data_IF_036611535587
#
_entry.id   IF_036611535587
#
_cell.length_a   1.000
_cell.length_b   1.000
_cell.length_c   1.000
_cell.angle_alpha   90.00
_cell.angle_beta   90.00
_cell.angle_gamma   90.00
#
_symmetry.space_group_name_H-M   'P 1'
#
loop_
_entity.id
_entity.type
_entity.pdbx_description
1 polymer ?
#
# COMPACT_ATOMS: atom_id res chain seq x y z
N UNK A 1 -29.18 -45.74 7.45
CA UNK A 1 -29.44 -45.67 6.21
C UNK A 1 -27.98 -46.18 5.12
N UNK A 2 -28.08 -47.06 4.89
CA UNK A 2 -27.26 -48.17 3.87
C UNK A 2 -26.85 -47.30 2.37
N UNK A 3 -25.88 -46.60 2.26
CA UNK A 3 -25.40 -46.04 1.26
C UNK A 3 -24.56 -46.94 0.15
N UNK A 4 -24.98 -47.43 -0.79
CA UNK A 4 -24.37 -48.62 -1.95
C UNK A 4 -22.95 -47.17 -2.65
N UNK A 5 -21.86 -47.58 -3.25
CA UNK A 5 -21.09 -46.84 -4.03
C UNK A 5 -21.72 -46.60 -4.85
N UNK A 6 -21.54 -45.66 -6.00
CA UNK A 6 -22.59 -45.54 -7.69
C UNK A 6 -21.35 -44.21 -7.84
N UNK A 7 -20.97 -44.34 -8.82
CA UNK A 7 -20.07 -43.84 -10.13
C UNK A 7 -19.24 -42.66 -9.20
N UNK A 8 -18.06 -42.97 -9.76
CA UNK A 8 -17.07 -42.07 -9.44
C UNK A 8 -16.94 -40.82 -10.13
N UNK A 9 -16.56 -39.91 -10.01
CA UNK A 9 -16.25 -38.29 -10.42
C UNK A 9 -15.19 -38.83 -11.76
N UNK A 10 -15.92 -38.34 -13.38
CA UNK A 10 -15.04 -38.26 -14.16
C UNK A 10 -14.60 -37.20 -14.38
N UNK A 11 -12.62 -37.38 -14.64
CA UNK A 11 -11.93 -36.14 -14.50
C UNK A 11 -12.19 -35.23 -15.14
N UNK A 12 -13.08 -34.74 -15.84
CA UNK A 12 -12.77 -33.86 -16.78
C UNK A 12 -14.60 -33.32 -17.24
N UNK A 13 -14.98 -32.88 -15.72
CA UNK A 13 -16.40 -32.29 -16.48
C UNK A 13 -16.57 -31.39 -15.25
N UNK A 14 -15.40 -31.20 -13.89
CA UNK A 14 -15.90 -30.01 -12.95
C UNK A 14 -14.76 -28.62 -13.48
N UNK A 15 -14.54 -28.55 -14.76
CA UNK A 15 -14.45 -27.34 -15.08
C UNK A 15 -14.84 -26.35 -15.32
N UNK A 16 -16.11 -26.02 -13.99
CA UNK A 16 -17.37 -25.74 -14.58
C UNK A 16 -17.93 -24.18 -13.86
N UNK A 17 -16.98 -23.90 -13.04
CA UNK A 17 -16.91 -22.56 -12.51
C UNK A 17 -15.58 -22.23 -12.73
N UNK A 18 -14.75 -21.37 -13.09
CA UNK A 18 -13.18 -20.84 -12.73
C UNK A 18 -13.43 -20.13 -11.38
N UNK A 19 -14.37 -19.34 -11.31
CA UNK A 19 -14.67 -18.67 -9.62
C UNK A 19 -15.16 -19.70 -8.51
N UNK A 20 -15.54 -20.88 -8.82
CA UNK A 20 -15.61 -21.21 -7.83
C UNK A 20 -14.25 -22.16 -6.83
N UNK A 21 -13.08 -22.02 -6.92
CA UNK A 21 -12.02 -22.34 -6.01
C UNK A 21 -11.92 -22.01 -4.70
N UNK A 22 -11.99 -20.45 -5.10
CA UNK A 22 -12.03 -20.16 -3.15
C UNK A 22 -13.14 -20.90 -2.61
N UNK A 23 -14.22 -21.31 -2.84
CA UNK A 23 -15.31 -21.52 -2.56
C UNK A 23 -15.37 -23.75 -2.39
N UNK A 24 -14.48 -24.11 -3.33
CA UNK A 24 -13.54 -25.52 -3.02
C UNK A 24 -12.88 -25.54 -2.27
N UNK A 25 -11.69 -24.72 -2.20
CA UNK A 25 -11.00 -24.56 -1.31
C UNK A 25 -11.16 -24.74 0.40
N UNK A 26 -12.28 -23.45 0.44
CA UNK A 26 -13.03 -23.45 2.14
C UNK A 26 -13.94 -24.76 2.51
N UNK A 27 -14.48 -25.68 1.75
CA UNK A 27 -15.31 -27.18 1.52
C UNK A 27 -14.06 -27.71 1.98
N UNK A 28 -12.91 -27.96 1.68
CA UNK A 28 -11.97 -28.81 2.51
C UNK A 28 -11.99 -28.86 3.76
N UNK A 29 -12.48 -29.40 4.58
CA UNK A 29 -12.72 -29.53 5.89
C UNK A 29 -11.81 -29.48 6.91
N UNK A 30 -10.35 -29.98 6.50
CA UNK A 30 -9.28 -30.35 7.19
C UNK A 30 -7.80 -29.73 6.83
N UNK A 31 -7.95 -29.57 5.30
CA UNK A 31 -6.60 -29.95 4.28
C UNK A 31 -5.06 -30.67 5.69
N UNK A 32 -5.99 -32.33 5.32
CA UNK A 32 -5.31 -33.47 5.97
C UNK A 32 -3.80 -33.60 5.10
N UNK A 33 -2.75 -33.53 5.45
CA UNK A 33 -1.70 -33.88 4.64
C UNK A 33 -1.97 -35.32 4.09
N UNK A 34 -3.05 -36.13 4.02
CA UNK A 34 -3.07 -37.11 3.24
C UNK A 34 -3.56 -36.21 1.60
N UNK A 35 -5.07 -35.52 1.89
CA UNK A 35 -5.73 -34.86 0.79
C UNK A 35 -4.57 -33.62 0.03
N UNK A 36 -3.37 -33.45 0.49
CA UNK A 36 -2.89 -31.80 0.36
C UNK A 36 -2.13 -32.34 -1.40
N UNK A 37 -1.96 -33.64 -1.24
CA UNK A 37 -1.65 -34.09 -2.86
C UNK A 37 -2.30 -33.68 -3.69
N UNK A 38 -3.38 -33.87 -3.71
CA UNK A 38 -4.75 -34.37 -4.43
C UNK A 38 -5.17 -32.49 -4.38
N UNK A 39 -5.34 -31.84 -3.57
CA UNK A 39 -5.91 -30.22 -3.61
C UNK A 39 -4.97 -29.34 -4.53
N UNK A 40 -3.37 -29.58 -4.16
CA UNK A 40 -2.25 -28.91 -4.83
C UNK A 40 -2.55 -29.59 -6.48
N UNK A 41 -2.59 -30.62 -6.50
CA UNK A 41 -2.88 -31.53 -8.37
C UNK A 41 -4.16 -30.49 -8.41
N UNK A 42 -5.47 -30.91 -7.73
CA UNK A 42 -6.51 -29.81 -8.88
C UNK A 42 -5.92 -28.58 -8.74
N UNK A 43 -5.20 -27.91 -7.63
CA UNK A 43 -5.00 -26.13 -7.76
C UNK A 43 -4.36 -26.30 -8.73
N UNK A 44 -3.43 -26.82 -9.54
CA UNK A 44 -2.30 -26.48 -10.57
C UNK A 44 -3.61 -27.04 -11.75
N UNK A 45 -4.61 -27.81 -12.08
CA UNK A 45 -4.95 -28.01 -13.15
C UNK A 45 -6.33 -27.32 -13.60
N UNK A 46 -6.47 -26.26 -12.05
CA UNK A 46 -7.23 -25.54 -12.36
C UNK A 46 -7.25 -24.21 -13.77
N UNK A 47 -8.39 -23.67 -14.50
CA UNK A 47 -7.92 -22.59 -15.37
C UNK A 47 -7.55 -21.81 -14.63
N UNK A 48 -6.24 -20.55 -15.35
CA UNK A 48 -5.85 -19.27 -14.57
C UNK A 48 -7.22 -18.55 -14.36
N UNK A 49 -7.48 -17.68 -13.31
CA UNK A 49 -8.52 -16.90 -12.63
C UNK A 49 -7.70 -15.47 -13.52
N UNK A 50 -8.81 -14.83 -13.35
CA UNK A 50 -8.37 -13.17 -13.33
C UNK A 50 -7.94 -12.58 -11.99
N UNK A 51 -8.09 -11.38 -11.92
CA UNK A 51 -6.68 -10.51 -11.08
C UNK A 51 -7.85 -10.55 -9.85
N UNK A 52 -8.97 -10.30 -9.96
CA UNK A 52 -9.75 -10.10 -9.02
C UNK A 52 -10.19 -11.13 -8.30
N UNK A 53 -10.37 -12.22 -9.00
CA UNK A 53 -10.95 -13.60 -7.72
C UNK A 53 -9.80 -14.10 -7.70
N UNK A 54 -8.42 -14.08 -8.30
CA UNK A 54 -7.60 -14.72 -7.88
C UNK A 54 -6.74 -14.03 -6.37
N UNK A 55 -7.02 -12.62 -6.22
CA UNK A 55 -6.79 -12.05 -4.60
C UNK A 55 -7.39 -12.36 -4.12
N UNK A 56 -8.63 -12.58 -4.38
CA UNK A 56 -9.59 -13.33 -2.71
C UNK A 56 -8.69 -14.93 -2.30
N UNK A 57 -7.70 -15.41 -3.04
CA UNK A 57 -6.80 -16.66 -2.85
C UNK A 57 -5.85 -16.31 -1.88
N UNK A 58 -6.16 -14.53 -1.75
CA UNK A 58 -4.66 -14.00 -1.01
C UNK A 58 -5.19 -13.50 0.62
N UNK A 59 -6.64 -13.78 0.53
CA UNK A 59 -7.12 -13.25 2.19
C UNK A 59 -6.35 -14.78 3.35
N UNK A 60 -7.05 -14.14 4.63
CA UNK A 60 -6.35 -14.70 5.65
C UNK A 60 -6.93 -16.26 5.74
N UNK A 61 -7.67 -16.62 5.19
CA UNK A 61 -8.51 -17.94 5.44
C UNK A 61 -7.96 -18.83 3.94
N UNK A 62 -7.13 -18.28 3.59
CA UNK A 62 -6.22 -18.81 2.57
C UNK A 62 -4.56 -18.87 3.29
N UNK A 63 -4.58 -19.55 3.92
CA UNK A 63 -2.83 -19.64 4.53
C UNK A 63 -2.10 -20.55 3.72
N UNK A 64 -2.77 -21.72 2.95
CA UNK A 64 -1.72 -22.37 2.23
C UNK A 64 -1.03 -21.56 1.55
N UNK A 65 0.78 -21.60 1.98
CA UNK A 65 1.89 -21.53 0.64
C UNK A 65 1.62 -21.69 -0.64
N UNK A 66 1.07 -22.75 -1.12
CA UNK A 66 1.04 -23.49 -3.02
C UNK A 66 0.19 -22.71 -3.20
N UNK A 67 -1.20 -22.61 -2.51
CA UNK A 67 -2.61 -21.35 -2.92
C UNK A 67 -2.63 -20.03 -3.01
N UNK A 68 -1.60 -19.61 -2.22
CA UNK A 68 -1.36 -18.38 -2.66
C UNK A 68 -0.28 -18.29 -3.30
N UNK A 69 1.11 -18.94 -4.10
CA UNK A 69 1.72 -19.11 -4.79
C UNK A 69 1.23 -19.08 -6.48
N UNK A 70 -0.09 -19.90 -6.42
CA UNK A 70 -0.37 -20.22 -7.60
C UNK A 70 -1.50 -18.67 -8.05
N UNK A 71 -2.08 -18.26 -6.85
CA UNK A 71 -2.60 -17.17 -6.88
C UNK A 71 -2.14 -16.00 -7.50
N UNK A 72 -0.86 -15.98 -7.04
CA UNK A 72 0.21 -14.97 -7.49
C UNK A 72 0.54 -14.80 -9.16
N UNK A 73 1.22 -16.26 -9.23
CA UNK A 73 1.28 -16.91 -10.67
C UNK A 73 -0.20 -16.04 -11.69
N UNK A 74 -1.45 -16.04 -11.35
CA UNK A 74 -2.50 -15.73 -12.23
C UNK A 74 -2.07 -14.26 -12.12
N UNK A 75 -1.88 -13.31 -10.97
CA UNK A 75 -1.51 -11.96 -11.45
C UNK A 75 -0.24 -11.31 -11.51
N UNK A 76 0.81 -12.23 -11.92
CA UNK A 76 1.94 -11.54 -12.08
C UNK A 76 1.87 -10.47 -13.56
N UNK A 77 0.89 -10.52 -14.58
CA UNK A 77 1.12 -10.03 -15.98
C UNK A 77 -0.32 -8.81 -15.92
N UNK A 78 -0.31 -8.31 -14.72
CA UNK A 78 -1.32 -7.46 -14.52
C UNK A 78 -0.78 -6.29 -14.83
N UNK A 79 -1.37 -4.78 -15.46
CA UNK A 79 -0.20 -4.01 -16.01
C UNK A 79 0.11 -2.67 -14.56
N UNK A 80 1.11 -2.64 -14.61
CA UNK A 80 1.53 -1.09 -13.48
C UNK A 80 0.69 -0.25 -13.25
N UNK A 81 -0.21 0.20 -13.86
CA UNK A 81 -1.34 1.33 -13.62
C UNK A 81 -2.79 0.04 -13.35
N UNK A 82 -2.71 -0.80 -13.30
CA UNK A 82 -3.69 -1.22 -12.50
C UNK A 82 -3.26 -2.39 -11.48
N UNK A 83 -2.08 -2.62 -11.36
CA UNK A 83 -1.29 -3.06 -10.17
C UNK A 83 -1.79 -1.95 -8.90
N UNK A 84 -1.34 -0.55 -9.55
CA UNK A 84 -1.80 0.47 -8.48
C UNK A 84 -3.31 0.30 -7.74
N UNK A 85 -3.68 0.33 -8.57
CA UNK A 85 -5.13 0.17 -8.18
C UNK A 85 -5.96 -1.41 -7.29
N UNK A 86 -4.71 -2.17 -6.96
CA UNK A 86 -4.37 -3.09 -6.02
C UNK A 86 -3.67 -3.12 -4.96
N UNK A 87 -2.48 -2.25 -4.84
CA UNK A 87 -0.88 -2.01 -4.12
C UNK A 87 -2.09 -2.09 -3.00
N UNK A 88 -2.82 -1.32 -2.20
CA UNK A 88 -3.47 -1.43 -0.84
C UNK A 88 -3.57 -2.46 -0.10
N UNK A 89 -4.54 -3.47 -1.15
CA UNK A 89 -5.30 -4.99 -0.78
C UNK A 89 -4.22 -5.49 -0.84
N UNK A 90 -3.20 -5.81 -1.81
CA UNK A 90 -1.76 -6.49 -1.88
C UNK A 90 -1.34 -6.07 -0.52
N UNK A 91 -0.96 -4.51 0.09
CA UNK A 91 0.25 -4.65 1.53
C UNK A 91 -0.92 -5.03 2.58
N UNK A 92 -2.14 -5.14 2.24
CA UNK A 92 -3.20 -5.92 3.36
C UNK A 92 -2.75 -7.45 3.43
N UNK A 93 -2.68 -8.27 2.39
CA UNK A 93 -2.09 -9.82 2.33
C UNK A 93 -1.15 -9.74 2.36
N UNK A 94 -0.19 -9.19 2.45
CA UNK A 94 1.24 -9.55 3.01
C UNK A 94 1.47 -9.51 4.93
N UNK A 95 0.22 -8.82 5.32
CA UNK A 95 0.17 -9.25 6.73
C UNK A 95 -0.05 -10.43 6.86
N UNK A 96 -1.10 -11.21 6.45
CA UNK A 96 -1.82 -12.45 6.44
C UNK A 96 -0.11 -13.71 5.75
N UNK A 97 0.54 -12.93 5.37
CA UNK A 97 1.33 -14.50 4.99
C UNK A 97 2.41 -15.31 5.69
N UNK A 98 2.93 -16.36 6.34
CA UNK A 98 3.57 -16.97 6.88
C UNK A 98 5.11 -16.57 7.41
N UNK A 99 5.83 -16.40 5.92
CA UNK A 99 6.97 -15.80 6.21
C UNK A 99 7.47 -15.13 4.97
N UNK A 100 8.68 -14.45 5.75
CA UNK A 100 9.01 -13.18 5.05
C UNK A 100 9.36 -13.13 3.08
N UNK A 101 9.92 -13.91 3.51
CA UNK A 101 10.42 -14.55 1.98
C UNK A 101 9.03 -14.98 1.13
N UNK A 102 7.81 -14.48 0.74
CA UNK A 102 6.74 -14.73 -0.53
C UNK A 102 6.59 -14.54 -1.58
N UNK A 103 5.80 -15.49 -2.37
CA UNK A 103 5.64 -14.56 -3.46
C UNK A 103 4.75 -13.45 -3.94
N UNK A 104 4.03 -12.86 -2.85
CA UNK A 104 4.00 -11.48 -3.08
C UNK A 104 4.47 -10.71 -3.06
N UNK A 105 6.12 -10.82 -1.68
CA UNK A 105 6.58 -9.94 -1.25
C UNK A 105 7.98 -9.82 -2.70
N UNK A 106 8.51 -10.88 -3.26
CA UNK A 106 9.03 -10.95 -3.83
C UNK A 106 8.48 -10.17 -5.58
N UNK A 107 7.17 -10.40 -5.95
CA UNK A 107 6.04 -9.76 -7.08
C UNK A 107 6.18 -8.31 -6.63
N UNK A 108 5.90 -7.53 -5.15
CA UNK A 108 5.66 -6.21 -5.22
C UNK A 108 7.17 -5.57 -5.34
N UNK A 109 8.26 -6.05 -5.14
CA UNK A 109 10.02 -6.12 -4.95
C UNK A 109 10.03 -5.60 -7.06
N UNK A 110 9.91 -6.76 -7.35
CA UNK A 110 10.00 -7.27 -8.65
C UNK A 110 9.38 -5.80 -8.92
N UNK A 111 8.36 -5.37 -8.98
CA UNK A 111 7.61 -4.75 -10.10
C UNK A 111 7.60 -3.11 -9.33
N UNK A 112 8.11 -3.05 -8.14
CA UNK A 112 8.94 -1.55 -7.51
C UNK A 112 10.14 -1.17 -8.36
N UNK A 113 10.61 -2.26 -8.64
CA UNK A 113 11.92 -1.87 -9.37
C UNK A 113 12.15 -1.47 -11.00
N UNK A 114 10.81 -1.96 -11.35
CA UNK A 114 10.16 -2.23 -13.15
C UNK A 114 9.85 -0.71 -12.89
N UNK A 115 8.89 -0.45 -11.99
CA UNK A 115 8.13 0.91 -12.27
C UNK A 115 8.35 1.83 -11.23
N UNK A 116 8.68 2.81 -11.25
CA UNK A 116 9.10 4.25 -10.02
C UNK A 116 7.48 4.63 -9.56
N UNK A 117 6.37 4.78 -10.27
CA UNK A 117 5.30 4.87 -9.99
C UNK A 117 4.84 4.08 -9.02
N UNK A 118 5.07 2.70 -9.25
CA UNK A 118 4.51 1.26 -8.01
C UNK A 118 5.59 1.56 -7.22
N UNK A 119 6.91 1.84 -7.00
CA UNK A 119 7.53 1.95 -6.41
C UNK A 119 7.05 3.34 -5.10
N UNK A 120 6.68 4.33 -5.68
CA UNK A 120 6.23 5.29 -5.02
C UNK A 120 4.83 4.99 -4.09
N UNK A 121 4.30 4.54 -4.64
CA UNK A 121 2.52 4.28 -4.19
C UNK A 121 2.95 3.09 -3.00
N UNK A 122 3.86 2.11 -3.25
CA UNK A 122 4.29 0.85 -2.04
C UNK A 122 4.94 1.65 -1.18
N UNK A 123 5.66 2.60 -1.41
CA UNK A 123 6.61 3.39 -0.22
C UNK A 123 5.40 3.73 0.20
N UNK A 124 4.68 4.76 0.09
CA UNK A 124 3.59 5.85 0.80
C UNK A 124 2.63 4.68 1.97
N UNK A 125 2.18 3.81 1.17
CA UNK A 125 1.16 2.56 2.05
C UNK A 125 1.98 1.87 2.93
N UNK A 126 2.93 1.39 2.88
CA UNK A 126 4.06 0.85 4.08
C UNK A 126 4.78 1.90 5.21
N UNK A 127 5.13 2.75 4.72
CA UNK A 127 5.18 3.56 5.90
C UNK A 127 3.97 4.31 6.46
N UNK A 128 2.54 4.21 5.99
CA UNK A 128 1.40 4.60 6.85
C UNK A 128 0.83 3.53 7.65
N UNK A 129 1.27 2.55 7.48
CA UNK A 129 1.36 0.74 7.99
C UNK A 129 1.73 0.65 9.24
N UNK A 130 3.29 1.12 8.99
CA UNK A 130 3.93 0.94 9.94
C UNK A 130 4.34 2.03 10.78
N UNK A 131 4.67 1.58 12.21
CA UNK A 131 5.16 2.69 13.47
C UNK A 131 6.32 3.44 12.65
N UNK A 132 6.34 4.31 13.30
CA UNK A 132 7.44 5.70 13.39
C UNK A 132 7.22 6.68 14.13
N UNK A 133 8.23 7.83 13.30
CA UNK A 133 7.97 9.14 13.72
C UNK A 133 7.54 9.84 12.70
N UNK A 134 7.34 9.56 11.88
CA UNK A 134 6.69 10.14 10.83
C UNK A 134 4.67 10.76 10.97
N UNK A 135 4.01 11.72 10.47
CA UNK A 135 2.99 11.93 11.28
C UNK A 135 1.88 10.82 10.26
N UNK A 136 2.42 10.22 9.53
CA UNK A 136 1.74 9.39 9.12
C UNK A 136 1.93 8.00 9.31
N UNK A 137 2.60 7.63 9.93
CA UNK A 137 2.76 6.33 11.00
C UNK A 137 1.56 6.10 11.53
N UNK A 138 1.95 4.71 11.90
CA UNK A 138 0.80 4.24 12.56
C UNK A 138 1.33 4.24 14.26
N UNK A 139 0.32 4.50 15.17
CA UNK A 139 0.96 4.30 16.57
C UNK A 139 1.26 2.98 17.33
N UNK A 140 1.63 2.78 18.78
CA UNK A 140 2.53 1.65 19.07
C UNK A 140 1.59 0.98 20.09
N UNK A 141 0.71 1.41 20.37
CA UNK A 141 -0.35 1.14 21.84
C UNK A 141 -0.82 0.04 21.81
N UNK A 142 -0.34 -1.12 22.23
CA UNK A 142 -1.08 -2.56 22.78
C UNK A 142 -0.64 -3.28 21.81
N UNK A 143 0.05 -3.99 20.97
CA UNK A 143 -0.11 -4.39 19.63
C UNK A 143 0.43 -5.85 19.79
N UNK A 144 -0.43 -6.47 19.20
CA UNK A 144 -0.81 -8.02 19.44
C UNK A 144 0.95 -8.60 19.00
N UNK A 145 0.81 -10.26 19.52
CA UNK A 145 2.39 -10.70 18.55
C UNK A 145 1.88 -10.73 16.72
N UNK A 146 0.95 -11.02 16.63
CA UNK A 146 0.58 -11.20 15.41
C UNK A 146 1.02 -9.76 14.39
N UNK A 147 0.26 -8.77 15.16
CA UNK A 147 0.53 -7.44 14.58
C UNK A 147 2.11 -7.37 14.24
N UNK A 148 3.12 -7.84 15.27
CA UNK A 148 4.21 -7.53 15.65
C UNK A 148 5.06 -8.22 14.22
N UNK A 149 4.59 -9.29 14.13
CA UNK A 149 5.05 -10.13 13.11
C UNK A 149 4.84 -9.53 11.56
N UNK A 150 3.45 -8.99 12.03
CA UNK A 150 3.21 -8.25 10.20
C UNK A 150 4.01 -7.16 9.80
N UNK A 151 4.11 -6.26 11.11
CA UNK A 151 4.74 -5.08 10.76
C UNK A 151 6.57 -5.43 10.65
N UNK A 152 7.15 -6.28 11.42
CA UNK A 152 8.47 -6.50 10.81
C UNK A 152 8.56 -7.35 9.26
N UNK A 153 7.39 -7.42 8.94
CA UNK A 153 7.36 -8.86 7.19
C UNK A 153 7.45 -7.16 6.69
N UNK A 154 6.43 -5.92 6.95
CA UNK A 154 6.51 -4.58 6.23
C UNK A 154 7.60 -4.40 5.94
N UNK A 155 8.16 -4.33 7.48
CA UNK A 155 9.28 -2.94 7.94
C UNK A 155 10.41 -3.87 6.92
N UNK A 156 10.74 -4.87 6.76
CA UNK A 156 11.85 -5.97 5.89
C UNK A 156 11.12 -5.37 4.42
N UNK A 157 10.54 -5.28 4.15
CA UNK A 157 10.04 -5.18 2.72
C UNK A 157 10.32 -3.43 2.43
N UNK A 158 10.10 -2.78 3.26
CA UNK A 158 10.46 -1.20 3.22
C UNK A 158 11.94 -1.11 3.08
N UNK A 159 12.31 -1.85 3.94
CA UNK A 159 14.20 -1.75 3.86
C UNK A 159 14.39 -2.64 2.48
N UNK A 160 13.92 -3.33 1.71
CA UNK A 160 14.44 -3.56 0.86
C UNK A 160 14.45 -3.08 -0.24
N UNK A 161 12.75 -2.22 -0.17
CA UNK A 161 12.37 -1.40 -1.41
C UNK A 161 13.36 -0.13 -1.03
N UNK A 162 13.60 0.64 -0.17
CA UNK A 162 14.47 1.68 -0.03
C UNK A 162 15.93 1.74 -0.52
N UNK A 163 16.74 0.14 -0.32
CA UNK A 163 17.86 -0.08 -0.78
C UNK A 163 18.02 -0.34 -2.13
N UNK A 164 16.85 -0.89 -3.12
CA UNK A 164 17.01 -0.92 -4.21
C UNK A 164 16.86 -0.34 -5.27
N UNK A 165 15.82 1.00 -4.81
CA UNK A 165 15.11 2.34 -5.11
C UNK A 165 15.85 2.79 -6.09
N UNK A 166 17.04 3.12 -5.66
CA UNK A 166 18.16 3.75 -6.15
C UNK A 166 18.50 5.35 -5.51
N UNK A 167 19.02 6.04 -5.61
CA UNK A 167 19.52 7.33 -5.32
C UNK A 167 18.31 7.94 -5.46
N UNK A 168 17.86 8.62 -6.68
CA UNK A 168 17.55 9.66 -7.03
C UNK A 168 16.01 9.07 -6.28
N UNK A 169 15.05 8.23 -6.18
CA UNK A 169 13.82 8.01 -6.01
C UNK A 169 14.04 8.00 -4.42
N UNK A 170 15.30 7.44 -3.63
CA UNK A 170 15.20 7.44 -2.22
C UNK A 170 15.78 8.90 -1.85
N UNK A 171 15.90 9.70 -2.61
CA UNK A 171 16.34 11.38 -2.36
C UNK A 171 14.68 11.92 -2.49
N UNK A 172 13.95 11.74 -3.36
CA UNK A 172 12.37 12.12 -3.57
C UNK A 172 11.76 11.18 -2.66
N UNK A 173 12.18 10.59 -2.04
CA UNK A 173 10.95 9.88 -0.13
C UNK A 173 11.83 10.92 0.62
N UNK A 174 13.03 11.33 0.71
CA UNK A 174 13.19 12.35 1.72
C UNK A 174 12.67 13.67 1.86
N UNK A 175 12.92 13.77 0.90
CA UNK A 175 12.16 15.52 0.09
C UNK A 175 10.74 15.43 0.77
N UNK A 176 9.78 14.59 0.39
CA UNK A 176 8.83 14.37 0.38
C UNK A 176 8.51 14.08 2.02
N UNK A 177 9.31 13.29 2.66
CA UNK A 177 8.81 13.25 4.08
C UNK A 177 9.04 14.44 4.90
N UNK A 178 10.40 15.49 4.62
CA UNK A 178 10.65 16.77 4.78
C UNK A 178 9.36 17.25 4.73
N UNK A 179 8.65 17.73 3.63
CA UNK A 179 7.95 18.39 3.02
C UNK A 179 6.58 17.82 3.96
N UNK A 180 6.37 16.76 4.45
CA UNK A 180 5.33 16.53 5.38
C UNK A 180 5.03 16.71 6.63
N UNK A 181 6.46 16.27 7.26
CA UNK A 181 6.87 16.70 8.61
C UNK A 181 6.83 18.25 8.71
N UNK A 182 7.07 19.38 7.74
CA UNK A 182 6.85 20.52 7.59
C UNK A 182 5.52 20.95 7.95
N UNK A 183 4.56 20.33 7.14
CA UNK A 183 3.05 20.81 7.10
C UNK A 183 2.43 20.65 8.32
N UNK A 184 2.58 19.20 8.49
CA UNK A 184 2.25 18.41 9.99
C UNK A 184 2.55 19.98 11.61
N UNK A 185 3.57 19.91 11.42
CA UNK A 185 4.43 20.95 12.46
C UNK A 185 3.25 22.46 12.22
N UNK A 186 3.21 23.01 10.85
CA UNK A 186 2.84 24.07 10.65
C UNK A 186 1.29 23.73 11.29
N UNK A 187 0.94 22.73 11.47
CA UNK A 187 -0.47 22.56 11.31
C UNK A 187 -0.89 22.20 12.67
N UNK A 188 0.26 21.30 13.90
CA UNK A 188 0.20 21.80 15.24
C UNK A 188 -0.31 23.11 15.81
N UNK A 189 1.13 23.75 14.93
CA UNK A 189 1.18 25.45 15.68
C UNK A 189 0.16 26.29 15.38
N UNK A 190 -0.27 26.22 14.44
CA UNK A 190 -2.29 26.74 14.13
C UNK A 190 -2.99 26.00 15.25
N UNK A 191 -2.86 25.16 15.42
CA UNK A 191 -3.78 24.30 16.25
C UNK A 191 -3.62 25.38 18.14
N UNK A 192 -2.60 24.96 18.34
CA UNK A 192 -1.76 25.94 19.92
C UNK A 192 -1.60 27.41 19.84
N UNK A 193 -1.64 28.11 18.95
CA UNK A 193 -1.62 29.25 18.55
C UNK A 193 -2.98 30.33 18.88
N UNK A 194 -2.97 31.28 19.14
CA UNK A 194 -4.38 32.22 19.54
C UNK A 194 -4.45 32.94 18.44
N UNK A 195 -6.09 32.47 18.19
CA UNK A 195 -6.83 32.73 16.58
C UNK A 195 -6.11 34.38 16.15
N UNK A 196 -5.80 35.24 16.76
CA UNK A 196 -5.45 36.35 15.88
C UNK A 196 -3.52 36.26 15.79
N UNK A 197 -3.00 35.63 15.67
CA UNK A 197 -1.59 35.73 15.00
C UNK A 197 -1.40 34.20 14.42
N UNK A 198 -2.92 33.41 14.51
CA UNK A 198 -2.66 32.17 13.21
C UNK A 198 -2.46 32.65 11.98
N UNK A 199 -2.70 33.85 11.20
CA UNK A 199 -2.64 33.61 9.93
C UNK A 199 -1.10 34.42 9.61
N UNK A 200 -0.94 35.24 10.59
CA UNK A 200 0.51 35.83 10.22
C UNK A 200 1.54 34.41 10.65
N UNK A 201 1.22 33.77 11.43
CA UNK A 201 2.03 32.43 11.84
C UNK A 201 2.46 31.44 10.65
N UNK A 202 1.01 30.91 10.26
CA UNK A 202 0.98 30.41 9.20
C UNK A 202 1.55 30.81 7.52
N UNK A 203 1.60 32.58 7.39
CA UNK A 203 2.18 33.34 6.16
C UNK A 203 3.95 33.14 6.53
N UNK A 204 4.10 33.23 7.66
CA UNK A 204 5.39 33.30 8.05
C UNK A 204 6.32 31.44 7.98
N UNK A 205 5.55 30.61 8.39
CA UNK A 205 6.11 29.40 8.31
C UNK A 205 6.37 28.83 7.01
N UNK A 206 4.94 29.53 6.15
CA UNK A 206 4.64 28.82 4.59
C UNK A 206 5.90 29.91 3.88
N UNK A 207 6.17 30.64 3.97
CA UNK A 207 7.52 31.35 3.15
C UNK A 207 8.80 30.53 3.84
N UNK A 208 8.69 29.94 4.62
CA UNK A 208 10.18 29.25 4.95
C UNK A 208 10.40 27.79 4.25
N UNK A 209 8.64 26.89 3.80
CA UNK A 209 8.52 26.22 3.48
C UNK A 209 8.38 26.59 2.09
N UNK A 210 8.13 27.46 1.44
CA UNK A 210 8.51 27.65 0.03
C UNK A 210 9.98 27.89 -0.51
N UNK A 211 11.04 28.82 0.26
CA UNK A 211 12.18 28.60 0.11
C UNK A 211 12.79 27.17 0.03
N UNK A 212 12.33 26.20 1.06
CA UNK A 212 12.86 24.71 1.45
C UNK A 212 12.60 24.16 0.01
N UNK A 213 11.07 24.31 -1.11
CA UNK A 213 10.61 23.56 -2.01
C UNK A 213 11.60 24.70 -3.32
N UNK A 214 12.09 25.31 -3.08
CA UNK A 214 12.87 26.00 -3.96
C UNK A 214 13.95 25.27 -4.41
N UNK A 215 14.76 24.87 -3.09
CA UNK A 215 16.18 24.12 -3.13
C UNK A 215 16.02 22.65 -2.84
N UNK A 216 15.31 22.42 -2.99
CA UNK A 216 14.54 20.99 -3.03
C UNK A 216 13.59 20.60 -3.32
N UNK A 217 13.15 20.82 -5.06
CA UNK A 217 11.69 20.44 -5.82
C UNK A 217 11.57 19.00 -5.04
N UNK A 218 10.29 18.65 -4.78
CA UNK A 218 10.02 16.90 -4.64
C UNK A 218 8.24 17.26 -5.58
N UNK A 219 7.75 15.43 -5.87
CA UNK A 219 6.69 15.42 -5.95
C UNK A 219 5.55 15.63 -5.02
N UNK A 220 4.24 15.21 -4.96
CA UNK A 220 3.14 15.28 -3.94
C UNK A 220 3.41 13.52 -3.72
N UNK A 221 3.00 13.01 -2.36
CA UNK A 221 2.97 11.93 -1.97
C UNK A 221 1.72 11.52 -2.35
N UNK A 222 0.39 11.65 -2.96
CA UNK A 222 -0.77 11.36 -3.44
C UNK A 222 -0.84 11.53 -4.74
N UNK A 223 0.17 12.18 -5.54
CA UNK A 223 0.22 12.24 -6.63
C UNK A 223 2.05 12.21 -7.53
N UNK A 224 2.54 11.45 -7.82
CA UNK A 224 4.26 11.09 -7.65
C UNK A 224 4.62 12.07 -9.56
N UNK A 225 3.15 12.08 -10.30
CA UNK A 225 3.34 13.08 -11.26
C UNK A 225 3.78 14.14 -11.20
N UNK A 226 3.23 14.80 -10.27
CA UNK A 226 2.79 16.57 -9.68
C UNK A 226 3.98 16.90 -9.02
N UNK A 227 4.88 17.58 -9.63
CA UNK A 227 6.04 18.46 -8.96
C UNK A 227 5.85 19.42 -8.36
N UNK A 228 6.21 19.75 -7.31
CA UNK A 228 5.93 20.99 -6.72
C UNK A 228 7.46 22.04 -6.01
N UNK A 229 7.64 23.29 -6.43
CA UNK A 229 9.01 24.16 -6.17
C UNK A 229 8.46 24.99 -5.44
N UNK A 230 7.49 25.16 -5.00
CA UNK A 230 6.84 26.29 -4.30
C UNK A 230 5.72 26.73 -3.54
N UNK A 231 5.31 27.12 -2.93
CA UNK A 231 4.04 27.94 -2.28
C UNK A 231 3.33 29.05 -2.86
N UNK A 232 2.27 29.12 -3.25
CA UNK A 232 1.70 30.56 -3.50
C UNK A 232 1.56 30.77 -2.00
N UNK A 233 2.02 31.24 -1.09
CA UNK A 233 1.70 31.97 0.52
C UNK A 233 0.10 32.57 0.50
N UNK A 234 -0.33 33.54 -0.32
CA UNK A 234 -0.77 34.59 -0.40
C UNK A 234 -2.62 33.76 -0.52
N UNK A 235 -2.49 32.98 -1.46
CA UNK A 235 -3.58 31.75 -1.60
C UNK A 235 -3.88 30.45 -0.93
N UNK A 236 -3.04 30.81 0.16
CA UNK A 236 -2.91 29.46 1.71
C UNK A 236 -3.85 29.77 2.51
N UNK A 237 -4.59 29.63 3.09
CA UNK A 237 -4.83 29.76 4.23
C UNK A 237 -5.48 28.18 5.27
N UNK A 238 -6.67 28.56 6.32
CA UNK A 238 -7.09 27.17 6.99
C UNK A 238 -8.44 26.84 7.19
N UNK A 239 -8.71 25.96 7.15
CA UNK A 239 -10.45 25.74 7.46
C UNK A 239 -10.93 26.12 8.68
N UNK A 240 -11.85 26.65 8.85
CA UNK A 240 -12.42 26.89 10.39
C UNK A 240 -13.24 25.80 10.22
N UNK A 241 -12.83 25.03 10.83
CA UNK A 241 -13.14 23.29 11.87
C UNK A 241 -12.82 22.70 12.73
N UNK A 242 -13.22 21.94 13.03
CA UNK A 242 -12.37 21.20 14.91
C UNK A 242 -10.71 21.20 14.88
N UNK A 243 -10.65 20.44 13.13
CA UNK A 243 -9.28 19.84 13.02
C UNK A 243 -8.50 20.81 12.34
N UNK A 244 -8.97 22.15 11.98
CA UNK A 244 -8.34 23.09 11.37
C UNK A 244 -7.05 22.66 10.12
N UNK A 245 -8.11 22.09 9.12
CA UNK A 245 -6.95 21.84 8.19
C UNK A 245 -6.47 22.20 7.09
N UNK A 246 -5.57 22.67 6.71
CA UNK A 246 -4.68 23.49 5.86
C UNK A 246 -4.91 23.75 4.41
N UNK A 247 -5.49 24.18 3.83
CA UNK A 247 -5.75 24.73 2.74
C UNK A 247 -4.53 25.19 2.07
N UNK A 248 -3.72 24.54 0.91
CA UNK A 248 -2.73 25.02 0.55
C UNK A 248 -2.76 24.79 -1.35
N UNK A 249 -1.90 25.93 -1.63
CA UNK A 249 -1.78 25.93 -3.02
C UNK A 249 -0.36 25.92 -3.28
N UNK A 250 -0.05 24.75 -3.91
CA UNK A 250 1.35 23.98 -4.47
C UNK A 250 1.69 25.49 -5.86
N UNK A 251 2.94 25.16 -6.13
CA UNK A 251 3.39 26.12 -7.18
C UNK A 251 4.15 24.74 -7.71
N UNK A 252 3.32 24.18 -9.00
CA UNK A 252 4.35 23.51 -10.29
C UNK A 252 5.49 23.97 -10.81
N UNK A 253 6.06 23.44 -11.41
CA UNK A 253 7.45 24.15 -12.50
C UNK A 253 7.11 24.89 -13.24
N UNK A 254 5.99 24.78 -13.64
CA UNK A 254 5.21 25.99 -14.65
C UNK A 254 4.20 27.35 -14.06
N UNK A 255 4.60 27.40 -13.39
CA UNK A 255 3.85 28.26 -11.53
C UNK A 255 2.61 28.09 -11.81
N UNK A 256 1.84 26.95 -12.00
CA UNK A 256 0.50 26.77 -11.69
C UNK A 256 0.11 26.48 -10.74
N UNK A 257 -1.08 26.76 -9.98
CA UNK A 257 -1.48 26.46 -8.73
C UNK A 257 -2.00 25.09 -8.75
N UNK A 258 -1.56 24.30 -7.67
CA UNK A 258 -2.06 22.82 -7.27
C UNK A 258 -2.50 22.71 -5.86
N UNK A 259 -4.15 22.88 -5.69
CA UNK A 259 -4.31 23.18 -4.89
C UNK A 259 -4.45 22.24 -3.81
N UNK A 260 -4.18 21.81 -2.56
CA UNK A 260 -3.90 20.82 -1.71
C UNK A 260 -4.44 20.92 -0.57
N UNK A 261 -5.42 20.15 0.45
CA UNK A 261 -5.93 20.03 2.12
C UNK A 261 -5.17 19.02 2.42
N UNK A 262 -3.99 19.67 3.81
CA UNK A 262 -3.16 19.16 4.59
C UNK A 262 -4.19 19.05 5.73
N UNK A 263 -4.71 17.50 6.32
CA UNK A 263 -5.31 17.09 7.27
C UNK A 263 -4.48 16.07 8.49
#
# INVERSE_FOLDING_TARGET
MKFRPGLGPNPQSDVGIPNGLAKVLLAAHSWDYACLNDLHSMLHSWAPLDPVPALQLLLPCFPDCEVRRVAMSWIENISSDELVDYLAQLVQALKSETYETNALAQFLLKRALLSPRVAHHLYWLLIQVLPGHSPQNSDIDDITISEARSHRRLQLLLRALIATCGEALRKRFMCQQLLVKNLHSIAENIKTCKESHRMRNLTSELEGLHAMLQDTPTCLPLSPSLEVKGVDVRSCSYFPSNTLPLKISFLSSEQRPIPAIFK
#
